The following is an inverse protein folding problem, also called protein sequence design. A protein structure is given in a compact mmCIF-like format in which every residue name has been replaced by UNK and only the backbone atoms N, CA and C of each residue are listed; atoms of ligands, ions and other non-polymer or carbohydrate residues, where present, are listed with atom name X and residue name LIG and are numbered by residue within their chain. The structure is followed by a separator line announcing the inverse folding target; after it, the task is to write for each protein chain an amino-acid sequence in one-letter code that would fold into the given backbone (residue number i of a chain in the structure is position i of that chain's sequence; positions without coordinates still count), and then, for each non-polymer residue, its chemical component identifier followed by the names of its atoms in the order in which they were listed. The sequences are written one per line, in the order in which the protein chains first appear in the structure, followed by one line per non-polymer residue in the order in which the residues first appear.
data_IF_554916172559
#
_entry.id   IF_554916172559
#
_cell.length_a   1.000
_cell.length_b   1.000
_cell.length_c   1.000
_cell.angle_alpha   90.00
_cell.angle_beta   90.00
_cell.angle_gamma   90.00
#
_symmetry.space_group_name_H-M   'P 1'
#
loop_
_entity.id
_entity.type
_entity.pdbx_description
1 polymer ?
#
# COMPACT_ATOMS: atom_id res chain seq x y z
N UNK A 1 11.04 30.87 -19.22
CA UNK A 1 9.77 30.05 -19.74
C UNK A 1 9.96 28.87 -19.89
N UNK A 2 10.16 28.00 -18.64
CA UNK A 2 9.68 26.49 -18.91
C UNK A 2 9.18 26.05 -17.93
N UNK A 3 7.55 25.47 -18.17
CA UNK A 3 7.16 24.41 -17.30
C UNK A 3 7.13 23.22 -17.08
N UNK A 4 7.58 23.42 -16.07
CA UNK A 4 7.28 21.80 -14.58
C UNK A 4 6.18 21.79 -14.18
N UNK A 5 5.23 22.31 -14.02
CA UNK A 5 4.05 21.93 -13.38
C UNK A 5 3.92 20.54 -13.01
N UNK A 6 4.74 19.81 -12.14
CA UNK A 6 5.08 18.26 -12.07
C UNK A 6 3.21 18.68 -11.40
N UNK A 7 2.43 17.68 -12.10
CA UNK A 7 1.25 17.43 -11.69
C UNK A 7 0.77 16.93 -10.14
N UNK A 8 0.95 17.68 -9.10
CA UNK A 8 0.29 17.94 -8.34
C UNK A 8 -1.23 17.26 -8.23
N UNK A 9 -0.96 15.90 -7.91
CA UNK A 9 -2.64 15.35 -8.41
C UNK A 9 -2.66 15.61 -6.60
N UNK A 10 -4.05 16.14 -6.50
CA UNK A 10 -4.73 17.27 -5.12
C UNK A 10 -5.40 15.61 -5.49
N UNK A 11 -4.15 14.88 -4.12
CA UNK A 11 -4.50 13.73 -3.15
C UNK A 11 -5.72 13.96 -2.45
N UNK A 12 -6.81 13.00 -2.38
CA UNK A 12 -7.69 13.26 -1.64
C UNK A 12 -7.55 12.34 -0.17
N UNK A 13 -8.13 13.07 0.75
CA UNK A 13 -8.17 12.42 2.28
C UNK A 13 -8.38 11.23 2.06
N UNK A 14 -9.37 10.42 0.99
CA UNK A 14 -9.05 9.19 1.36
C UNK A 14 -8.77 8.27 -0.16
N UNK A 15 -7.37 8.76 -0.11
CA UNK A 15 -6.26 8.12 -1.32
C UNK A 15 -5.35 7.28 -0.42
N UNK A 16 -5.32 6.14 -0.65
CA UNK A 16 -4.31 5.14 -0.27
C UNK A 16 -3.09 5.38 -0.78
N UNK A 17 -2.15 6.54 -0.05
CA UNK A 17 -1.15 6.73 -0.03
C UNK A 17 0.28 5.50 -0.50
N UNK A 18 -0.10 4.47 0.94
CA UNK A 18 0.99 3.73 1.68
C UNK A 18 0.33 2.69 2.37
N UNK A 19 1.16 1.90 2.70
CA UNK A 19 0.62 0.69 3.72
C UNK A 19 1.73 0.72 4.43
N UNK A 20 0.86 0.35 5.94
CA UNK A 20 1.74 0.01 7.32
C UNK A 20 1.63 -1.41 6.99
N UNK A 21 3.43 -2.58 7.10
CA UNK A 21 3.24 -3.93 7.09
C UNK A 21 4.52 -3.92 7.65
N UNK A 22 4.72 -5.28 8.82
CA UNK A 22 5.21 -5.35 9.44
C UNK A 22 5.97 -4.08 10.71
N UNK A 23 6.03 -3.15 10.77
CA UNK A 23 6.36 -1.71 11.56
C UNK A 23 6.64 -0.91 10.58
N UNK A 24 6.43 -1.67 9.28
CA UNK A 24 7.57 -0.66 8.25
C UNK A 24 6.34 0.18 7.20
N UNK A 25 6.37 1.20 7.04
CA UNK A 25 5.62 2.28 5.83
C UNK A 25 6.35 1.72 4.33
N UNK A 26 5.15 1.21 3.62
CA UNK A 26 5.72 0.47 2.04
C UNK A 26 4.62 1.52 1.20
N UNK A 27 5.37 1.36 0.11
CA UNK A 27 4.79 2.32 -0.71
C UNK A 27 3.40 1.19 -1.58
N UNK A 28 2.56 1.56 -2.62
CA UNK A 28 1.46 0.65 -3.07
C UNK A 28 2.29 -0.34 -3.88
N UNK A 29 3.11 -0.18 -4.61
CA UNK A 29 3.93 -1.16 -5.80
C UNK A 29 4.66 -1.93 -4.87
N UNK A 30 5.77 -1.57 -3.88
CA UNK A 30 6.43 -2.37 -3.17
C UNK A 30 5.51 -3.53 -2.27
N UNK A 31 4.00 -3.22 -1.36
CA UNK A 31 3.59 -3.61 -1.00
C UNK A 31 2.96 -4.59 -1.54
N UNK A 32 2.32 -4.64 -3.36
CA UNK A 32 2.20 -5.45 -4.07
C UNK A 32 3.42 -6.57 -4.05
N UNK A 33 4.50 -5.99 -4.56
CA UNK A 33 5.67 -7.12 -4.98
C UNK A 33 5.91 -7.67 -4.02
N UNK A 34 5.96 -7.48 -1.99
CA UNK A 34 5.93 -7.88 -1.36
C UNK A 34 4.57 -9.20 -1.24
N UNK A 35 3.42 -8.73 -1.15
CA UNK A 35 2.35 -9.24 -1.32
C UNK A 35 1.97 -10.40 -2.22
N UNK A 36 2.46 -10.15 -3.17
CA UNK A 36 1.74 -11.29 -4.02
C UNK A 36 2.85 -12.93 -3.98
N UNK A 37 4.33 -12.52 -4.33
CA UNK A 37 4.74 -13.88 -3.99
C UNK A 37 4.82 -14.26 -2.48
N UNK A 38 4.20 -13.47 -1.43
CA UNK A 38 3.89 -14.44 -0.08
C UNK A 38 2.99 -14.66 -0.24
N UNK A 39 1.52 -14.41 -0.52
CA UNK A 39 0.18 -14.93 -0.60
C UNK A 39 0.03 -16.23 -1.72
N UNK A 40 0.98 -16.25 -2.63
CA UNK A 40 1.03 -17.10 -3.96
C UNK A 40 -0.38 -16.34 -5.14
N UNK A 41 0.13 -15.33 -5.24
CA UNK A 41 -1.21 -14.71 -6.29
C UNK A 41 -0.74 -14.50 -7.55
N UNK A 42 -1.75 -15.30 -8.47
CA UNK A 42 -1.09 -15.41 -9.76
C UNK A 42 -1.25 -14.43 -10.38
N UNK A 43 0.03 -14.14 -11.49
CA UNK A 43 -0.36 -12.74 -12.45
C UNK A 43 -1.22 -11.40 -11.36
N UNK A 44 0.29 -11.07 -10.61
CA UNK A 44 -0.05 -9.78 -9.95
C UNK A 44 -0.01 -8.65 -10.73
N UNK A 45 0.93 -8.45 -12.04
CA UNK A 45 1.17 -7.95 -12.84
C UNK A 45 0.25 -6.95 -13.39
N UNK A 46 -0.89 -8.01 -13.59
CA UNK A 46 -2.54 -7.54 -13.87
C UNK A 46 -3.40 -7.41 -13.01
N UNK A 47 -3.09 -6.80 -12.09
CA UNK A 47 -3.70 -6.00 -10.69
C UNK A 47 -3.45 -5.00 -9.98
N UNK A 48 -4.37 -3.94 -9.74
CA UNK A 48 -3.50 -3.03 -8.83
C UNK A 48 -3.23 -3.73 -7.33
N UNK A 49 -2.64 -2.83 -6.82
CA UNK A 49 -1.95 -2.90 -5.21
C UNK A 49 -3.33 -3.45 -4.60
N UNK A 50 -4.48 -3.18 -4.65
CA UNK A 50 -5.93 -3.15 -3.94
C UNK A 50 -6.49 -4.41 -4.18
N UNK A 51 -6.55 -5.15 -5.76
CA UNK A 51 -6.92 -6.35 -5.63
C UNK A 51 -6.10 -7.06 -6.01
N UNK A 52 -4.86 -7.08 -5.54
CA UNK A 52 -3.86 -8.36 -5.20
C UNK A 52 -3.84 -8.18 -3.90
N UNK A 53 -4.27 -7.35 -2.81
CA UNK A 53 -4.38 -7.35 -1.44
C UNK A 53 -5.82 -8.03 -0.96
N UNK A 54 -6.99 -7.77 -2.35
CA UNK A 54 -8.10 -8.57 -1.73
C UNK A 54 -7.95 -10.08 -1.83
N UNK A 55 -7.62 -10.80 -3.41
CA UNK A 55 -7.21 -11.77 -3.25
C UNK A 55 -6.50 -12.42 -2.48
N UNK A 56 -5.38 -11.76 -1.89
CA UNK A 56 -4.59 -12.18 -0.89
C UNK A 56 -5.24 -12.16 0.69
N UNK A 57 -6.13 -11.37 1.02
CA UNK A 57 -7.07 -11.35 1.87
C UNK A 57 -8.18 -12.72 2.42
N UNK A 58 -8.81 -12.97 1.04
CA UNK A 58 -9.63 -14.21 0.42
C UNK A 58 -8.67 -15.59 1.15
N UNK A 59 -7.55 -15.17 0.24
CA UNK A 59 -6.61 -16.30 0.44
C UNK A 59 -6.40 -17.03 2.02
N UNK A 60 -6.01 -16.02 3.02
CA UNK A 60 -5.51 -16.29 4.25
C UNK A 60 -6.74 -16.15 4.94
N UNK A 61 -8.13 -15.81 4.69
CA UNK A 61 -9.30 -15.63 5.09
C UNK A 61 -8.96 -13.87 6.36
N UNK A 62 -9.07 -13.15 5.97
CA UNK A 62 -8.77 -11.64 6.44
C UNK A 62 -9.62 -11.28 5.87
N UNK A 63 -10.54 -10.31 7.02
CA UNK A 63 -11.55 -9.16 6.86
C UNK A 63 -10.68 -8.17 6.68
N UNK A 64 -9.87 -7.81 5.58
CA UNK A 64 -9.63 -6.27 5.43
C UNK A 64 -9.88 -5.15 5.71
N UNK A 65 -11.53 -5.39 5.38
CA UNK A 65 -11.88 -3.65 5.70
C UNK A 65 -12.85 -3.86 6.86
N UNK A 66 -11.88 -4.89 8.23
CA UNK A 66 -12.34 -4.63 9.80
C UNK A 66 -10.70 -4.80 9.89
N UNK A 67 -10.31 -3.44 10.29
CA UNK A 67 -9.00 -3.11 10.71
C UNK A 67 -8.60 -3.68 12.01
N UNK A 68 -9.57 -3.90 12.68
CA UNK A 68 -9.61 -4.47 14.44
C UNK A 68 -9.79 -5.94 14.52
N UNK A 69 -9.91 -6.16 12.88
CA UNK A 69 -9.97 -7.95 12.76
C UNK A 69 -8.65 -8.47 12.69
N UNK A 70 -6.91 -8.10 12.04
CA UNK A 70 -5.95 -8.23 11.92
C UNK A 70 -4.93 -7.16 12.68
N UNK A 71 -3.79 -7.95 12.81
CA UNK A 71 -2.67 -7.05 13.10
C UNK A 71 -1.48 -6.32 11.65
N UNK A 72 -0.76 -5.75 11.47
CA UNK A 72 -0.13 -4.76 10.79
C UNK A 72 0.89 -6.20 10.23
N UNK A 73 1.33 -7.02 11.28
CA UNK A 73 2.16 -8.25 10.72
C UNK A 73 1.44 -9.11 10.05
N UNK A 74 0.00 -9.46 10.53
CA UNK A 74 -0.90 -10.00 9.88
C UNK A 74 -0.89 -10.28 8.61
N UNK A 75 -1.78 -8.72 7.65
CA UNK A 75 -1.55 -7.79 6.64
C UNK A 75 -1.60 -6.44 6.37
N UNK A 76 -1.25 -5.95 5.57
CA UNK A 76 -0.95 -4.51 5.37
C UNK A 76 -1.74 -3.91 5.56
N UNK A 77 -1.87 -3.08 6.70
CA UNK A 77 -2.67 -2.01 6.58
C UNK A 77 -2.78 -0.80 5.80
N UNK A 78 -3.61 0.16 5.75
CA UNK A 78 -4.07 1.17 4.67
C UNK A 78 -3.68 2.32 5.48
N UNK A 79 -3.14 3.54 4.28
CA UNK A 79 -2.16 4.39 5.28
C UNK A 79 -2.87 5.49 4.02
N UNK A 80 -3.48 6.51 4.70
CA UNK A 80 -4.49 7.90 3.82
C UNK A 80 -3.07 9.10 4.06
N UNK A 81 -3.19 9.87 3.57
CA UNK A 81 -2.25 11.54 3.53
C UNK A 81 -2.42 11.87 4.88
N UNK A 82 -3.50 11.62 5.99
CA UNK A 82 -2.99 12.70 7.33
C UNK A 82 -2.61 11.45 8.35
N UNK A 83 -2.13 10.59 7.79
CA UNK A 83 -1.52 9.65 8.58
C UNK A 83 -0.10 9.87 8.56
N UNK A 84 0.38 9.79 7.29
CA UNK A 84 1.93 9.94 7.05
C UNK A 84 2.67 11.06 7.79
N UNK A 85 3.81 11.42 8.32
CA UNK A 85 4.25 12.12 8.44
C UNK A 85 5.02 12.64 7.52
N UNK A 86 5.43 13.99 7.45
CA UNK A 86 6.24 14.94 6.27
C UNK A 86 7.64 14.21 6.37
N UNK A 87 7.62 14.13 5.19
CA UNK A 87 9.58 13.04 4.95
C UNK A 87 9.27 11.72 4.90
N UNK A 88 7.97 10.83 4.96
CA UNK A 88 8.35 9.58 4.52
C UNK A 88 8.62 8.81 3.78
N UNK A 89 9.59 7.98 3.61
CA UNK A 89 10.07 7.38 2.28
C UNK A 89 9.44 5.82 2.28
N UNK A 90 9.75 4.93 1.30
CA UNK A 90 9.07 3.58 1.25
C UNK A 90 10.21 2.92 1.66
N UNK A 91 9.95 2.14 2.83
CA UNK A 91 11.20 1.22 3.65
C UNK A 91 12.05 0.31 2.53
N UNK A 92 11.09 -0.16 1.39
CA UNK A 92 11.64 -0.66 0.07
C UNK A 92 12.47 -0.02 -0.71
N UNK A 93 11.87 0.35 -1.17
CA UNK A 93 12.51 1.50 -2.65
C UNK A 93 12.87 2.65 -2.52
N UNK A 94 12.64 3.32 -0.80
CA UNK A 94 13.04 4.63 -0.55
C UNK A 94 12.48 5.69 -1.20
N UNK A 95 11.77 5.64 -1.92
CA UNK A 95 10.99 6.58 -2.47
C UNK A 95 10.30 7.26 -1.67
N UNK A 96 10.46 8.46 -1.78
CA UNK A 96 9.30 9.24 -1.16
C UNK A 96 7.75 8.98 -1.06
N UNK A 97 7.35 8.91 -0.01
CA UNK A 97 5.60 8.63 0.05
C UNK A 97 4.68 9.47 0.00
#
# INVERSE_FOLDING_TARGET
MTTSAKREALLGATDIIAYYYGEKTVCPDCTKDLAAPYYLIDSPESFSTEQVLDEAAKTVGINRHDEDSYTSYEFPKVLYPDDLADGEHCFVCARPL
#
